data_IF_913511682301
#
_entry.id   IF_913511682301
#
_cell.length_a   1.000
_cell.length_b   1.000
_cell.length_c   1.000
_cell.angle_alpha   90.00
_cell.angle_beta   90.00
_cell.angle_gamma   90.00
#
_symmetry.space_group_name_H-M   'P 1'
#
loop_
_entity.id
_entity.type
_entity.pdbx_description
1 polymer ?
#
# COMPACT_ATOMS: atom_id res chain seq x y z
N UNK A 1 6.07 -6.59 -19.93
CA UNK A 1 5.98 -6.87 -18.68
C UNK A 1 4.79 -8.13 -17.95
N UNK A 2 5.00 -8.69 -16.94
CA UNK A 2 3.62 -9.55 -16.62
C UNK A 2 3.29 -10.58 -17.58
N UNK A 3 4.04 -10.92 -18.61
CA UNK A 3 3.79 -11.61 -19.95
C UNK A 3 2.58 -11.00 -21.11
N UNK A 4 2.70 -9.11 -20.26
CA UNK A 4 1.52 -8.24 -20.95
C UNK A 4 2.95 -7.36 -22.05
N UNK A 5 2.47 -7.61 -23.34
CA UNK A 5 3.31 -7.32 -24.46
C UNK A 5 2.73 -5.31 -24.59
N UNK A 6 3.90 -4.89 -23.81
CA UNK A 6 3.71 -3.28 -24.07
C UNK A 6 3.58 -2.58 -25.31
N UNK A 7 4.21 -3.49 -26.06
CA UNK A 7 4.46 -2.73 -27.88
C UNK A 7 3.43 -2.85 -28.59
N UNK A 8 2.54 -3.64 -28.48
CA UNK A 8 0.59 -3.34 -28.75
C UNK A 8 0.43 -1.91 -28.50
N UNK A 9 0.81 -1.50 -27.33
CA UNK A 9 0.47 0.47 -27.02
C UNK A 9 2.05 1.68 -27.53
N UNK A 10 2.93 0.84 -28.60
CA UNK A 10 4.18 1.23 -28.67
C UNK A 10 3.71 2.97 -28.85
N UNK A 11 2.63 3.83 -29.95
CA UNK A 11 2.15 4.92 -30.25
C UNK A 11 1.76 5.72 -28.54
N UNK A 12 0.88 5.11 -27.82
CA UNK A 12 0.49 5.85 -26.91
C UNK A 12 1.50 6.21 -26.10
N UNK A 13 0.75 7.53 -25.58
CA UNK A 13 2.16 8.52 -24.53
C UNK A 13 1.88 7.08 -23.02
N UNK A 14 2.98 7.33 -22.48
CA UNK A 14 3.27 6.39 -21.59
C UNK A 14 3.61 6.91 -20.15
N UNK A 15 4.52 8.13 -20.05
CA UNK A 15 4.81 8.58 -19.07
C UNK A 15 4.92 10.13 -19.09
N UNK A 16 3.85 11.20 -18.56
CA UNK A 16 4.55 12.35 -18.87
C UNK A 16 5.13 13.45 -17.24
N UNK A 17 5.85 13.88 -17.77
CA UNK A 17 6.42 14.73 -16.68
C UNK A 17 6.42 16.26 -17.03
N UNK A 18 7.17 17.31 -15.92
CA UNK A 18 7.00 18.67 -16.06
C UNK A 18 7.62 19.09 -17.85
N UNK A 19 8.88 18.58 -18.34
CA UNK A 19 10.00 18.46 -18.64
C UNK A 19 9.71 17.64 -20.15
N UNK A 20 9.54 16.33 -20.44
CA UNK A 20 9.44 15.28 -20.93
C UNK A 20 8.11 14.53 -21.03
N UNK A 21 7.97 13.84 -22.27
CA UNK A 21 6.58 12.99 -22.75
C UNK A 21 7.42 12.08 -23.31
N UNK A 22 7.06 10.69 -22.45
CA UNK A 22 7.51 9.55 -23.43
C UNK A 22 6.41 8.89 -23.97
N UNK A 23 6.70 8.28 -25.30
CA UNK A 23 5.59 7.06 -25.33
C UNK A 23 6.00 5.82 -24.53
N UNK A 24 5.51 4.68 -25.13
CA UNK A 24 5.32 3.39 -24.70
C UNK A 24 6.62 2.65 -25.71
N UNK A 25 6.99 3.32 -26.91
CA UNK A 25 8.18 3.04 -27.59
C UNK A 25 9.40 3.53 -27.02
N UNK A 26 9.26 4.57 -26.33
CA UNK A 26 10.49 5.15 -25.52
C UNK A 26 10.66 4.66 -24.93
N UNK A 27 9.90 3.73 -23.79
CA UNK A 27 10.02 3.48 -22.48
C UNK A 27 10.77 2.14 -22.88
N UNK A 28 10.06 1.48 -23.67
CA UNK A 28 10.73 0.01 -24.24
C UNK A 28 11.66 -0.02 -24.11
N UNK A 29 12.45 0.98 -25.41
CA UNK A 29 13.74 1.36 -26.08
C UNK A 29 14.72 1.34 -24.69
N UNK A 30 14.33 2.70 -23.49
CA UNK A 30 15.06 2.83 -22.36
C UNK A 30 15.34 1.96 -21.95
N UNK A 31 14.03 0.64 -21.55
CA UNK A 31 14.67 -0.52 -20.48
C UNK A 31 15.34 -1.52 -21.52
N UNK A 32 15.13 -1.53 -23.08
CA UNK A 32 16.15 -2.84 -23.46
C UNK A 32 17.62 -2.31 -23.37
N UNK A 33 17.82 -0.73 -23.04
CA UNK A 33 19.24 -0.45 -22.87
C UNK A 33 19.93 -0.88 -21.48
N UNK A 34 18.90 -0.97 -20.53
CA UNK A 34 18.81 -1.29 -19.31
C UNK A 34 19.40 -3.30 -19.26
N UNK A 35 18.11 -3.65 -19.88
CA UNK A 35 17.99 -5.00 -20.09
C UNK A 35 19.41 -5.70 -20.70
N UNK A 36 20.39 -5.08 -21.76
CA UNK A 36 21.50 -5.79 -22.62
C UNK A 36 22.50 -5.72 -21.37
N UNK A 37 22.60 -4.75 -20.55
CA UNK A 37 23.67 -4.95 -19.52
C UNK A 37 23.41 -5.89 -18.10
N UNK A 38 22.54 -6.56 -18.33
CA UNK A 38 21.96 -7.07 -16.71
C UNK A 38 22.11 -9.14 -17.78
N UNK A 39 22.34 -9.46 -16.19
CA UNK A 39 23.57 -10.89 -16.81
C UNK A 39 21.87 -11.66 -17.39
N UNK A 40 21.88 -13.09 -17.79
CA UNK A 40 20.97 -13.67 -18.19
C UNK A 40 20.03 -14.89 -17.52
N UNK A 41 21.35 -14.63 -16.02
CA UNK A 41 20.92 -15.27 -14.88
C UNK A 41 20.38 -14.42 -13.83
N UNK A 42 19.11 -14.87 -13.45
CA UNK A 42 18.20 -14.33 -12.60
C UNK A 42 19.12 -13.97 -11.49
N UNK A 43 19.04 -12.26 -10.79
CA UNK A 43 19.87 -11.76 -9.64
C UNK A 43 18.19 -10.94 -8.95
N UNK A 44 19.40 -11.01 -8.24
CA UNK A 44 18.65 -9.74 -6.82
C UNK A 44 18.65 -8.37 -7.15
N UNK A 45 18.16 -7.23 -7.56
CA UNK A 45 17.97 -5.64 -7.85
C UNK A 45 17.52 -5.27 -6.77
N UNK A 46 18.05 -3.98 -5.82
CA UNK A 46 17.70 -3.34 -5.15
C UNK A 46 17.30 -1.87 -5.64
N UNK A 47 16.33 -1.16 -5.44
CA UNK A 47 16.02 -0.35 -5.98
C UNK A 47 15.94 0.63 -5.04
N UNK A 48 16.10 2.19 -5.18
CA UNK A 48 16.28 3.25 -4.26
C UNK A 48 15.45 4.05 -4.64
N UNK A 49 14.35 3.44 -4.73
CA UNK A 49 13.09 4.35 -5.47
C UNK A 49 12.71 6.04 -5.07
N UNK A 50 12.63 6.72 -6.21
CA UNK A 50 11.66 8.13 -6.17
C UNK A 50 10.62 7.71 -6.89
N UNK A 51 9.76 8.96 -6.91
CA UNK A 51 8.90 9.43 -8.03
C UNK A 51 9.22 9.86 -9.39
N UNK A 52 9.69 9.02 -9.71
CA UNK A 52 10.76 9.54 -11.17
C UNK A 52 10.24 8.65 -12.38
N UNK A 53 10.78 8.93 -13.63
CA UNK A 53 10.65 7.99 -14.44
C UNK A 53 11.84 6.60 -14.63
N UNK A 54 12.79 7.53 -13.89
CA UNK A 54 14.26 6.55 -14.15
C UNK A 54 13.79 5.32 -13.04
N UNK A 55 13.03 4.97 -11.78
CA UNK A 55 12.49 4.08 -11.35
C UNK A 55 11.92 3.39 -11.97
N UNK A 56 10.76 3.78 -12.82
CA UNK A 56 10.14 3.40 -13.65
C UNK A 56 10.84 2.48 -14.85
N UNK A 57 11.50 3.28 -15.25
CA UNK A 57 12.33 2.87 -16.57
C UNK A 57 13.07 1.34 -15.90
N UNK A 58 13.77 1.10 -15.03
CA UNK A 58 14.69 0.88 -13.88
C UNK A 58 13.69 -0.94 -13.37
N UNK A 59 13.22 -0.52 -13.02
CA UNK A 59 11.83 -1.92 -12.65
C UNK A 59 11.24 -2.53 -14.15
N UNK A 60 10.70 -2.01 -15.02
CA UNK A 60 10.22 -2.45 -16.00
C UNK A 60 11.41 -3.18 -16.65
N UNK A 61 12.75 -2.97 -17.06
CA UNK A 61 13.95 -3.59 -17.25
C UNK A 61 14.19 -4.78 -16.61
N UNK A 62 14.07 -4.74 -15.76
CA UNK A 62 14.25 -6.02 -14.56
C UNK A 62 13.25 -7.17 -14.15
N UNK A 63 12.51 -6.14 -14.68
CA UNK A 63 11.10 -7.68 -14.46
C UNK A 63 10.88 -8.22 -15.78
N UNK A 64 11.37 -7.19 -17.16
CA UNK A 64 11.32 -8.06 -18.21
C UNK A 64 12.80 -8.90 -18.42
N UNK A 65 13.75 -8.61 -18.04
CA UNK A 65 14.97 -9.48 -17.53
C UNK A 65 14.65 -10.36 -17.00
N UNK A 66 13.87 -10.89 -16.53
CA UNK A 66 13.33 -12.14 -15.23
C UNK A 66 14.04 -12.26 -13.91
N UNK A 67 14.62 -10.92 -13.74
CA UNK A 67 15.34 -10.44 -12.22
C UNK A 67 14.03 -10.38 -11.22
N UNK A 68 14.81 -9.99 -10.05
CA UNK A 68 14.13 -9.62 -8.23
C UNK A 68 13.93 -8.69 -8.33
N UNK A 69 13.28 -7.43 -8.20
CA UNK A 69 13.55 -6.44 -7.67
C UNK A 69 13.09 -6.46 -6.05
N UNK A 70 13.70 -5.72 -5.02
CA UNK A 70 13.56 -5.18 -4.18
C UNK A 70 13.21 -3.74 -3.92
N UNK A 71 12.20 -3.02 -3.66
CA UNK A 71 11.55 -1.77 -3.79
C UNK A 71 11.79 -1.65 -2.55
N UNK A 72 12.81 -0.35 -2.18
CA UNK A 72 12.91 0.28 -0.73
C UNK A 72 13.08 1.89 -1.23
N UNK A 73 12.35 2.84 0.27
CA UNK A 73 12.68 3.80 -0.07
C UNK A 73 13.79 4.59 -0.26
N UNK A 74 14.42 5.37 -1.06
CA UNK A 74 15.50 6.16 -1.12
C UNK A 74 16.20 7.06 -0.07
N UNK A 75 14.74 7.27 0.76
CA UNK A 75 15.07 7.85 2.20
C UNK A 75 15.21 7.17 3.73
N UNK A 76 15.39 5.70 3.34
CA UNK A 76 15.74 4.90 4.25
C UNK A 76 16.34 5.38 5.10
N UNK A 77 16.64 4.70 6.23
CA UNK A 77 17.64 4.85 7.13
C UNK A 77 18.74 3.65 6.62
N UNK A 78 20.05 4.95 6.72
CA UNK A 78 21.13 4.07 6.45
C UNK A 78 21.30 2.77 6.99
N UNK A 79 21.59 2.58 8.15
CA UNK A 79 21.62 1.46 9.04
C UNK A 79 20.80 0.78 8.97
N UNK A 80 19.01 0.78 8.55
CA UNK A 80 18.39 -0.34 8.04
C UNK A 80 18.77 -0.54 6.91
N UNK A 81 19.05 0.35 6.02
CA UNK A 81 19.80 0.27 4.62
C UNK A 81 20.26 -1.28 4.48
N UNK A 82 22.18 -0.57 4.97
CA UNK A 82 23.09 -1.86 5.15
C UNK A 82 22.52 -3.22 5.78
N UNK A 83 21.88 -3.23 7.07
CA UNK A 83 20.57 -4.58 7.46
C UNK A 83 20.78 -5.22 6.35
N UNK A 84 19.60 -4.27 5.29
CA UNK A 84 18.83 -4.88 4.66
C UNK A 84 19.82 -5.37 3.58
N UNK A 85 20.74 -4.74 2.38
CA UNK A 85 21.87 -5.25 1.87
C UNK A 85 22.91 -6.32 2.41
N UNK A 86 22.98 -6.12 4.03
CA UNK A 86 24.10 -7.66 4.84
C UNK A 86 22.62 -8.91 4.32
N UNK A 87 21.85 -8.61 4.78
CA UNK A 87 20.79 -9.90 4.89
C UNK A 87 20.79 -10.69 3.51
N UNK A 88 19.62 -9.75 2.65
CA UNK A 88 19.98 -10.21 1.04
C UNK A 88 20.79 -10.43 0.22
N UNK A 89 21.98 -9.96 0.42
CA UNK A 89 23.23 -9.79 -0.75
C UNK A 89 22.74 -9.42 -2.00
N UNK A 90 22.40 -8.23 -2.27
CA UNK A 90 21.71 -7.82 -3.80
C UNK A 90 23.37 -8.03 -4.92
N UNK A 91 22.76 -8.72 -6.05
CA UNK A 91 23.68 -8.62 -6.71
C UNK A 91 23.89 -6.88 -7.75
N UNK A 92 23.19 -6.01 -7.16
CA UNK A 92 22.93 -5.07 -7.81
C UNK A 92 22.20 -4.05 -6.88
N UNK A 93 22.40 -2.62 -7.23
CA UNK A 93 21.75 -1.39 -6.20
C UNK A 93 21.66 -0.36 -8.08
N UNK A 94 20.28 -0.03 -7.94
CA UNK A 94 19.97 1.13 -8.59
C UNK A 94 19.11 2.19 -8.44
N UNK A 95 19.62 3.13 -7.99
CA UNK A 95 19.44 4.35 -7.67
C UNK A 95 20.30 6.10 -8.41
N UNK A 96 19.72 6.95 -7.41
CA UNK A 96 20.21 8.31 -7.81
C UNK A 96 21.22 8.42 -7.92
N UNK A 97 22.60 8.52 -8.35
CA UNK A 97 24.19 9.09 -7.85
C UNK A 97 24.37 9.79 -9.00
N UNK A 98 24.49 10.89 -8.61
CA UNK A 98 25.70 11.93 -8.83
C UNK A 98 26.99 11.70 -9.63
N UNK A 99 27.79 10.69 -8.75
CA UNK A 99 28.68 10.55 -8.43
C UNK A 99 29.44 8.95 -9.60
N UNK A 100 30.62 9.13 -10.03
CA UNK A 100 31.32 7.99 -10.52
C UNK A 100 31.45 6.68 -9.64
N UNK A 101 30.55 5.88 -9.01
CA UNK A 101 31.35 4.80 -8.69
C UNK A 101 32.10 4.00 -9.41
N UNK A 102 33.39 3.24 -9.19
CA UNK A 102 33.84 1.92 -10.36
C UNK A 102 33.06 1.11 -10.28
N UNK A 103 32.46 0.76 -9.60
CA UNK A 103 31.50 -0.49 -9.83
C UNK A 103 29.83 -0.36 -10.69
N UNK A 104 30.06 1.04 -11.24
CA UNK A 104 28.71 1.61 -11.56
C UNK A 104 28.95 0.58 -13.61
N UNK A 105 27.82 -0.11 -13.77
CA UNK A 105 27.95 -1.29 -14.73
C UNK A 105 27.75 -0.28 -15.83
N UNK A 106 26.06 0.49 -15.47
CA UNK A 106 25.26 1.07 -16.83
C UNK A 106 24.65 2.67 -15.67
N UNK A 107 24.55 3.39 -16.58
CA UNK A 107 23.99 4.98 -16.39
C UNK A 107 22.66 5.48 -17.05
N UNK A 108 21.43 5.63 -16.65
CA UNK A 108 20.21 6.52 -17.30
C UNK A 108 20.35 7.29 -17.00
N UNK A 109 20.15 8.59 -17.35
CA UNK A 109 19.98 9.74 -17.11
C UNK A 109 20.96 9.90 -15.49
N UNK A 110 20.56 10.23 -14.36
CA UNK A 110 20.92 10.47 -13.25
C UNK A 110 20.93 9.31 -12.52
N UNK A 111 20.27 8.21 -12.97
CA UNK A 111 20.61 6.93 -11.97
C UNK A 111 21.50 5.95 -12.67
N UNK A 112 22.09 5.26 -11.67
CA UNK A 112 23.12 4.66 -11.60
C UNK A 112 22.67 3.13 -11.38
N UNK A 113 22.97 1.94 -12.33
CA UNK A 113 23.06 0.32 -11.81
C UNK A 113 24.27 0.03 -11.24
N UNK A 114 24.46 -0.42 -9.67
CA UNK A 114 25.86 -0.44 -9.15
C UNK A 114 25.64 -2.18 -9.29
N UNK A 115 27.26 -2.75 -9.89
CA UNK A 115 27.18 -4.46 -8.90
C UNK A 115 27.68 -3.84 -7.51
N UNK A 116 27.02 -4.83 -6.71
CA UNK A 116 27.21 -4.69 -5.18
C UNK A 116 27.82 -6.66 -5.17
N UNK A 117 27.00 -7.13 -5.47
CA UNK A 117 28.21 -8.49 -5.47
C UNK A 117 27.65 -9.20 -6.48
N UNK A 118 28.93 -10.02 -6.82
CA UNK A 118 29.29 -11.06 -7.56
C UNK A 118 28.74 -12.72 -7.62
N UNK A 119 28.43 -12.86 -6.16
CA UNK A 119 28.23 -14.63 -5.95
C UNK A 119 26.95 -14.75 -6.72
N UNK A 120 26.80 -15.78 -7.08
CA UNK A 120 25.58 -16.63 -7.66
C UNK A 120 24.63 -16.89 -6.62
N UNK A 121 23.72 -16.07 -6.51
CA UNK A 121 22.62 -16.97 -5.80
C UNK A 121 21.40 -17.77 -6.36
N UNK A 122 21.28 -18.29 -6.43
CA UNK A 122 19.99 -19.60 -6.43
C UNK A 122 18.34 -19.07 -5.99
N UNK A 123 18.29 -18.03 -6.90
CA UNK A 123 17.13 -17.98 -6.17
C UNK A 123 15.34 -18.40 -6.83
N UNK A 124 14.23 -18.56 -6.24
CA UNK A 124 13.40 -18.82 -6.75
C UNK A 124 12.82 -18.41 -8.26
N UNK A 125 12.73 -19.19 -9.24
CA UNK A 125 12.77 -18.40 -10.60
C UNK A 125 11.46 -17.89 -10.21
N UNK A 126 10.46 -18.57 -9.64
CA UNK A 126 8.99 -17.43 -9.44
C UNK A 126 9.38 -16.07 -8.72
N UNK A 127 9.97 -16.02 -8.05
CA UNK A 127 10.39 -14.42 -7.20
C UNK A 127 10.24 -13.32 -8.30
N UNK A 128 9.86 -12.42 -8.37
CA UNK A 128 9.67 -11.04 -9.44
C UNK A 128 10.06 -9.66 -8.16
N UNK A 129 9.64 -9.82 -6.94
CA UNK A 129 9.24 -8.60 -6.45
C UNK A 129 9.23 -8.86 -4.91
N UNK A 130 10.02 -7.79 -3.81
CA UNK A 130 10.08 -8.18 -2.21
C UNK A 130 9.32 -6.69 -2.27
N UNK A 131 8.70 -6.63 -1.30
CA UNK A 131 8.05 -5.29 -0.68
C UNK A 131 8.22 -5.27 0.88
N UNK A 132 8.49 -4.32 1.69
CA UNK A 132 8.77 -3.91 3.14
C UNK A 132 6.97 -4.21 3.41
N UNK A 133 6.63 -4.90 4.68
CA UNK A 133 5.14 -4.79 5.17
C UNK A 133 5.54 -3.47 5.73
N UNK A 134 4.26 -2.10 5.79
CA UNK A 134 4.37 -1.46 6.63
C UNK A 134 4.49 -1.08 8.18
N UNK A 135 4.12 -2.65 8.80
CA UNK A 135 4.34 -2.38 10.38
C UNK A 135 5.26 -2.87 11.08
N UNK A 136 6.72 -3.13 10.46
CA UNK A 136 7.72 -3.76 11.04
C UNK A 136 9.05 -2.58 10.96
N UNK A 137 8.90 -2.02 12.09
CA UNK A 137 9.95 -1.28 12.51
C UNK A 137 10.96 -2.10 12.85
N UNK A 138 11.87 -2.39 11.90
CA UNK A 138 13.10 -2.97 12.97
C UNK A 138 13.50 -4.43 12.20
N UNK A 139 12.64 -5.16 11.57
CA UNK A 139 12.82 -6.53 11.05
C UNK A 139 13.46 -6.38 9.42
N UNK A 140 14.04 -7.16 8.79
CA UNK A 140 14.31 -7.22 7.55
C UNK A 140 13.18 -7.91 6.47
N UNK A 141 11.85 -7.86 7.28
CA UNK A 141 11.18 -9.10 6.77
C UNK A 141 10.47 -8.47 5.76
N UNK A 142 11.03 -9.41 4.46
CA UNK A 142 10.04 -9.07 2.83
C UNK A 142 8.72 -9.87 2.85
N UNK A 143 7.75 -9.29 2.14
CA UNK A 143 6.51 -10.13 1.45
C UNK A 143 7.47 -10.52 -0.18
N UNK A 144 7.46 -11.46 -0.82
CA UNK A 144 7.88 -12.24 -1.49
C UNK A 144 6.85 -12.49 -2.91
N UNK A 145 6.87 -11.92 -3.40
CA UNK A 145 5.64 -11.87 -4.85
C UNK A 145 6.67 -12.26 -6.20
N UNK A 146 5.56 -12.83 -6.72
CA UNK A 146 5.64 -13.54 -8.10
C UNK A 146 5.20 -12.91 -9.56
N UNK A 147 5.73 -13.07 -10.22
CA UNK A 147 5.25 -12.05 -11.68
C UNK A 147 3.34 -12.51 -11.73
N UNK A 148 3.18 -13.87 -11.60
CA UNK A 148 1.66 -14.77 -11.40
C UNK A 148 0.69 -13.83 -10.59
N UNK A 149 1.13 -13.77 -9.08
CA UNK A 149 0.70 -13.15 -8.31
C UNK A 149 0.75 -11.07 -9.25
N UNK A 150 1.32 -10.66 -9.11
CA UNK A 150 1.03 -8.93 -9.58
C UNK A 150 0.12 -9.22 -11.56
N UNK A 151 0.04 -10.18 -11.95
CA UNK A 151 -0.66 -9.87 -13.20
C UNK A 151 -2.01 -10.32 -12.59
N UNK A 152 -2.06 -11.54 -11.58
CA UNK A 152 -3.25 -11.64 -11.16
C UNK A 152 -4.26 -10.11 -10.17
N UNK A 153 -3.09 -9.83 -9.72
CA UNK A 153 -4.22 -8.65 -9.10
C UNK A 153 -4.21 -7.59 -9.99
N UNK A 154 -2.87 -7.21 -11.04
CA UNK A 154 -3.68 -6.06 -12.01
C UNK A 154 -4.45 -6.58 -12.63
N UNK A 155 -5.05 -7.77 -13.28
CA UNK A 155 -6.37 -8.16 -14.25
C UNK A 155 -7.44 -7.49 -13.33
N UNK A 156 -7.51 -8.19 -11.73
CA UNK A 156 -8.82 -8.07 -10.80
C UNK A 156 -9.19 -6.20 -11.25
N UNK A 157 -7.73 -5.50 -10.78
CA UNK A 157 -8.39 -4.36 -10.69
C UNK A 157 -8.44 -3.33 -11.62
N UNK A 158 -7.63 -3.66 -13.12
CA UNK A 158 -7.91 -3.20 -14.14
C UNK A 158 -9.74 -3.52 -14.27
N UNK A 159 -10.30 -4.77 -14.30
CA UNK A 159 -11.25 -5.28 -14.62
C UNK A 159 -12.67 -3.87 -13.84
N UNK A 160 -12.16 -3.94 -12.48
CA UNK A 160 -13.68 -3.52 -11.64
C UNK A 160 -13.14 -2.09 -11.54
N UNK A 161 -12.24 -1.14 -12.16
CA UNK A 161 -11.92 0.54 -12.19
C UNK A 161 -12.53 0.34 -13.76
N UNK A 162 -12.18 -0.42 -14.66
CA UNK A 162 -12.59 -0.29 -15.74
C UNK A 162 -11.15 0.48 -16.61
N UNK A 163 -9.78 0.21 -16.01
CA UNK A 163 -9.30 1.05 -16.56
C UNK A 163 -9.02 0.96 -18.17
N UNK A 164 -8.65 1.83 -19.11
CA UNK A 164 -8.69 1.88 -20.54
C UNK A 164 -6.87 2.91 -20.59
N UNK A 165 -6.89 2.56 -22.17
CA UNK A 165 -5.96 3.63 -22.57
C UNK A 165 -6.38 4.91 -22.81
N UNK A 166 -7.40 5.12 -22.36
CA UNK A 166 -7.98 6.58 -22.80
C UNK A 166 -7.97 7.18 -21.17
N UNK A 167 -7.23 6.53 -19.85
CA UNK A 167 -7.23 6.49 -18.97
C UNK A 167 -5.51 7.40 -18.63
N UNK A 168 -5.93 8.60 -17.67
CA UNK A 168 -4.61 9.14 -17.18
C UNK A 168 -4.45 9.26 -15.79
N UNK A 169 -3.28 8.80 -15.19
CA UNK A 169 -3.09 8.85 -13.46
C UNK A 169 -2.43 9.79 -13.43
N UNK A 170 -1.87 10.26 -12.03
CA UNK A 170 -1.29 10.87 -11.35
C UNK A 170 -0.23 10.32 -10.58
N UNK A 171 0.88 10.58 -10.39
CA UNK A 171 1.33 9.81 -9.10
C UNK A 171 1.13 10.22 -7.67
N UNK A 172 0.73 10.10 -6.99
CA UNK A 172 0.54 10.18 -5.55
C UNK A 172 0.85 9.67 -4.05
N UNK A 173 1.41 8.22 -4.66
CA UNK A 173 1.70 7.44 -3.81
C UNK A 173 3.37 6.67 -4.32
N UNK A 174 4.17 6.14 -3.47
CA UNK A 174 5.55 5.97 -3.50
C UNK A 174 5.80 4.46 -4.20
N UNK A 175 6.65 4.21 -4.83
CA UNK A 175 6.59 2.86 -5.88
C UNK A 175 7.54 1.58 -4.66
N UNK A 176 7.81 2.27 -3.85
CA UNK A 176 8.19 1.29 -2.77
C UNK A 176 7.01 0.61 -1.76
N UNK A 177 5.88 1.26 -2.14
CA UNK A 177 4.44 0.92 -1.78
C UNK A 177 3.72 0.19 -2.57
N UNK A 178 3.14 -1.17 -1.81
CA UNK A 178 2.55 -1.91 -3.22
C UNK A 178 1.23 -1.10 -3.58
N UNK A 179 0.48 -0.17 -2.91
CA UNK A 179 -0.49 0.71 -3.54
C UNK A 179 0.03 1.03 -4.55
N UNK A 180 0.48 2.14 -4.59
CA UNK A 180 1.54 2.71 -5.48
C UNK A 180 1.85 2.20 -7.25
N UNK A 181 2.63 0.94 -6.49
CA UNK A 181 3.25 -0.11 -7.57
C UNK A 181 2.29 -0.49 -8.45
N UNK A 182 0.97 -0.87 -7.83
CA UNK A 182 -0.36 -1.60 -8.45
C UNK A 182 -0.95 -0.60 -9.39
N UNK A 183 -0.97 0.71 -8.98
CA UNK A 183 -1.47 1.71 -9.96
C UNK A 183 -0.68 1.77 -11.06
N UNK A 184 1.16 1.89 -10.80
CA UNK A 184 1.49 2.22 -11.84
C UNK A 184 1.41 0.45 -12.79
N UNK A 185 1.26 -0.57 -12.56
CA UNK A 185 1.17 -1.82 -13.28
C UNK A 185 0.05 -1.92 -14.06
N UNK A 186 -1.10 -1.29 -13.55
CA UNK A 186 -2.67 -1.22 -13.86
C UNK A 186 -2.42 -0.58 -15.12
N UNK A 187 -1.81 1.14 -14.86
CA UNK A 187 -2.51 1.35 -16.27
C UNK A 187 -1.21 1.23 -17.57
N UNK A 188 -0.13 0.64 -16.65
CA UNK A 188 0.81 0.05 -17.95
C UNK A 188 0.53 -0.69 -18.70
N UNK A 189 -0.29 -1.49 -17.73
CA UNK A 189 -1.15 -3.08 -18.34
C UNK A 189 -2.03 -2.92 -19.57
N UNK A 190 -2.88 -1.37 -19.46
CA UNK A 190 -3.60 -1.20 -20.73
C UNK A 190 -3.65 0.29 -21.37
N UNK A 191 -2.11 0.54 -21.12
CA UNK A 191 -1.25 1.18 -22.34
C UNK A 191 -1.87 3.01 -22.09
N UNK A 192 -2.53 2.96 -20.63
CA UNK A 192 -2.67 4.34 -19.97
C UNK A 192 -1.64 4.88 -20.12
N UNK A 193 -1.67 6.72 -19.60
CA UNK A 193 -0.51 7.12 -19.41
C UNK A 193 -0.54 7.79 -18.10
N UNK A 194 0.76 8.02 -17.26
CA UNK A 194 1.14 8.35 -15.97
C UNK A 194 1.44 9.63 -15.96
N UNK A 195 1.38 10.73 -15.39
CA UNK A 195 1.84 11.87 -15.07
C UNK A 195 2.73 11.63 -13.84
N UNK A 196 3.91 11.73 -13.89
CA UNK A 196 5.14 11.13 -12.98
C UNK A 196 5.21 12.79 -12.07
N UNK A 197 4.94 12.75 -11.16
CA UNK A 197 5.50 13.75 -9.89
C UNK A 197 6.02 13.99 -8.62
N UNK A 198 7.19 14.32 -7.77
CA UNK A 198 7.26 14.15 -6.92
C UNK A 198 6.46 15.05 -6.06
N UNK A 199 5.11 16.12 -6.32
CA UNK A 199 4.97 16.65 -6.00
C UNK A 199 3.86 16.55 -5.03
N UNK A 200 3.66 17.31 -3.77
CA UNK A 200 3.11 16.45 -2.76
C UNK A 200 1.08 17.21 -3.38
N UNK A 201 -0.03 16.35 -2.90
CA UNK A 201 -0.86 16.55 -2.94
C UNK A 201 -1.89 18.26 -2.80
N UNK A 202 -1.03 18.65 -1.64
CA UNK A 202 -1.23 19.78 -0.96
C UNK A 202 -0.83 21.21 -2.00
N UNK A 203 0.41 20.60 -2.84
CA UNK A 203 0.82 22.02 -3.66
C UNK A 203 0.00 22.39 -4.70
N UNK A 204 0.55 23.46 -5.36
CA UNK A 204 -0.56 24.17 -6.10
C UNK A 204 0.10 23.35 -7.70
N UNK A 205 1.54 23.20 -7.35
CA UNK A 205 1.72 22.63 -8.73
C UNK A 205 1.25 21.25 -9.30
N UNK A 206 0.98 20.07 -8.35
CA UNK A 206 0.21 19.18 -8.33
C UNK A 206 -0.79 19.08 -9.10
N UNK A 207 -1.90 20.33 -8.32
CA UNK A 207 -3.14 20.77 -9.32
C UNK A 207 -3.03 21.44 -10.58
N UNK A 208 -1.95 22.27 -11.06
CA UNK A 208 -1.39 22.65 -11.97
C UNK A 208 -1.15 21.17 -13.02
N UNK A 209 -0.22 20.66 -12.76
CA UNK A 209 -0.22 19.64 -13.54
C UNK A 209 -1.42 18.48 -13.94
N UNK A 210 -2.27 18.10 -12.65
CA UNK A 210 -3.38 17.81 -13.02
C UNK A 210 -4.39 18.24 -14.08
N UNK A 211 -4.92 19.98 -14.27
CA UNK A 211 -5.23 19.78 -14.98
C UNK A 211 -4.43 19.99 -16.38
N UNK A 212 -3.28 20.01 -16.22
CA UNK A 212 -2.16 20.85 -17.72
C UNK A 212 -2.70 19.44 -18.74
N UNK A 213 -2.39 18.58 -17.65
CA UNK A 213 -2.34 16.90 -18.67
C UNK A 213 -3.76 16.57 -18.31
N UNK A 214 -4.81 16.65 -18.05
CA UNK A 214 -6.20 16.25 -17.93
C UNK A 214 -6.23 14.81 -17.36
N UNK A 215 -6.00 14.71 -15.97
CA UNK A 215 -5.61 13.73 -15.02
C UNK A 215 -7.30 13.02 -14.94
N UNK A 216 -7.03 12.01 -14.88
CA UNK A 216 -8.40 11.23 -14.99
C UNK A 216 -8.58 10.50 -13.71
N UNK A 217 -7.26 9.72 -13.49
CA UNK A 217 -7.30 8.74 -11.86
C UNK A 217 -6.90 9.57 -10.71
N UNK A 218 -7.46 10.02 -9.81
CA UNK A 218 -6.81 10.17 -8.59
C UNK A 218 -7.06 8.92 -7.60
N UNK A 219 -5.86 8.71 -6.77
CA UNK A 219 -5.26 7.56 -6.18
C UNK A 219 -5.03 8.40 -4.29
N UNK A 220 -5.75 7.73 -3.56
CA UNK A 220 -5.40 8.57 -2.33
C UNK A 220 -5.26 7.12 -1.15
N UNK A 221 -4.49 7.75 0.12
CA UNK A 221 -4.82 7.11 1.34
C UNK A 221 -5.48 7.83 2.12
N UNK A 222 -6.07 7.22 3.44
CA UNK A 222 -6.76 8.01 3.76
C UNK A 222 -6.22 9.87 4.47
N UNK A 223 -5.17 9.69 5.11
CA UNK A 223 -4.16 11.56 4.83
C UNK A 223 -4.67 11.72 3.93
N UNK A 224 -4.35 11.47 2.50
CA UNK A 224 -4.36 12.54 1.25
C UNK A 224 -6.24 13.04 1.29
N UNK A 225 -7.20 12.17 1.45
CA UNK A 225 -8.40 12.46 1.91
C UNK A 225 -8.58 13.83 2.91
N UNK A 226 -7.74 13.79 3.64
CA UNK A 226 -8.22 14.82 4.93
C UNK A 226 -7.31 15.80 4.45
N UNK A 227 -6.36 15.70 3.42
CA UNK A 227 -5.81 17.10 3.09
C UNK A 227 -6.72 17.50 1.95
N UNK A 228 -7.07 16.85 0.84
CA UNK A 228 -7.93 17.64 0.60
C UNK A 228 -9.03 18.15 0.35
N UNK A 229 -10.41 17.78 1.84
CA UNK A 229 -10.84 18.67 2.60
C UNK A 229 -10.27 20.13 3.18
N UNK A 230 -8.70 19.98 3.71
CA UNK A 230 -7.89 21.38 3.92
C UNK A 230 -8.01 22.12 2.53
N UNK A 231 -7.32 21.61 1.60
CA UNK A 231 -7.24 22.55 0.34
C UNK A 231 -8.30 23.40 -0.22
N UNK A 232 -9.66 22.52 0.01
CA UNK A 232 -11.28 23.10 -0.59
C UNK A 232 -10.87 22.35 -1.78
N UNK A 233 -10.83 21.32 -1.74
CA UNK A 233 -11.00 20.70 -3.53
C UNK A 233 -12.27 20.47 -3.48
N UNK A 234 -13.34 20.04 -3.07
CA UNK A 234 -14.83 20.38 -4.09
C UNK A 234 -15.31 21.62 -4.51
N UNK A 235 -14.71 23.18 -4.42
CA UNK A 235 -14.45 23.88 -4.82
C UNK A 235 -13.68 23.97 -6.33
N UNK A 236 -13.05 22.93 -6.47
CA UNK A 236 -11.78 22.95 -7.74
C UNK A 236 -12.94 22.18 -8.92
N UNK A 237 -12.09 22.99 -10.13
CA UNK A 237 -12.79 22.56 -11.34
C UNK A 237 -11.58 21.70 -11.84
N UNK A 238 -12.21 20.55 -11.89
CA UNK A 238 -11.40 18.96 -12.60
C UNK A 238 -12.28 18.41 -13.47
N UNK A 239 -12.88 19.04 -14.52
CA UNK A 239 -13.33 18.36 -15.77
C UNK A 239 -12.89 16.71 -16.07
N UNK A 240 -11.60 16.74 -16.10
CA UNK A 240 -11.74 15.54 -16.34
C UNK A 240 -11.20 14.22 -15.54
N UNK A 241 -11.35 14.24 -14.15
CA UNK A 241 -11.35 13.95 -13.41
C UNK A 241 -12.71 12.61 -13.17
N UNK A 242 -12.54 11.25 -13.67
CA UNK A 242 -13.44 10.09 -13.62
C UNK A 242 -13.62 9.12 -12.30
N UNK A 243 -11.98 9.10 -12.14
CA UNK A 243 -12.25 8.39 -10.96
C UNK A 243 -11.49 8.05 -9.93
N UNK A 244 -11.75 8.27 -8.84
CA UNK A 244 -11.35 8.35 -7.46
C UNK A 244 -11.04 7.05 -6.56
N UNK A 245 -10.15 6.91 -6.11
CA UNK A 245 -9.57 5.29 -5.41
C UNK A 245 -8.72 5.78 -3.71
N UNK A 246 -9.26 4.81 -2.62
CA UNK A 246 -8.88 4.99 -1.39
C UNK A 246 -9.10 3.70 -1.44
N UNK A 247 -7.42 3.50 -0.79
CA UNK A 247 -6.90 2.42 0.48
C UNK A 247 -6.03 2.68 1.50
N UNK A 248 -5.35 1.38 1.86
CA UNK A 248 -3.78 1.69 2.82
C UNK A 248 -4.43 2.16 4.33
N UNK A 249 -5.35 2.38 4.23
CA UNK A 249 -5.95 2.56 5.72
C UNK A 249 -7.51 2.71 5.58
N UNK A 250 -8.29 2.74 7.10
CA UNK A 250 -9.47 3.15 7.72
C UNK A 250 -9.61 4.11 7.26
N UNK A 251 -10.68 5.39 6.32
CA UNK A 251 -10.83 6.27 5.87
C UNK A 251 -11.88 6.72 7.13
N UNK A 252 -12.30 7.54 7.66
CA UNK A 252 -13.43 8.21 8.19
C UNK A 252 -14.44 8.20 7.29
N UNK A 253 -15.53 7.63 8.04
CA UNK A 253 -16.88 7.32 7.22
C UNK A 253 -17.50 8.40 6.82
N UNK A 254 -17.15 9.49 7.63
CA UNK A 254 -18.00 11.28 7.32
C UNK A 254 -17.03 11.54 6.19
N UNK A 255 -16.06 11.33 6.35
CA UNK A 255 -15.40 11.85 5.24
C UNK A 255 -15.46 11.03 3.85
N UNK A 256 -15.44 9.79 3.97
CA UNK A 256 -16.11 9.22 3.01
C UNK A 256 -17.27 9.30 2.50
N UNK A 257 -18.35 9.93 2.84
CA UNK A 257 -19.58 9.70 2.68
C UNK A 257 -19.39 11.21 1.67
N UNK A 258 -18.99 12.20 2.38
CA UNK A 258 -18.59 13.63 1.86
C UNK A 258 -18.12 13.42 0.75
N UNK A 259 -16.93 12.77 0.33
CA UNK A 259 -16.19 12.49 -1.10
C UNK A 259 -17.10 11.95 -1.97
N UNK A 260 -18.09 10.46 -1.73
CA UNK A 260 -18.74 9.53 -2.00
C UNK A 260 -20.12 11.04 -2.65
N UNK A 261 -20.49 11.55 -1.97
CA UNK A 261 -21.86 12.31 -2.34
C UNK A 261 -21.19 13.35 -3.63
N UNK A 262 -20.33 14.03 -3.10
CA UNK A 262 -19.59 15.00 -4.39
C UNK A 262 -19.40 14.04 -5.40
N UNK A 263 -18.75 13.11 -5.23
CA UNK A 263 -18.30 12.20 -6.76
C UNK A 263 -19.39 11.96 -7.71
N UNK A 264 -20.83 11.71 -6.94
CA UNK A 264 -21.70 11.37 -7.46
C UNK A 264 -22.64 12.37 -8.09
N UNK A 265 -22.21 13.90 -7.57
CA UNK A 265 -22.67 14.97 -8.18
C UNK A 265 -22.01 15.54 -9.68
N UNK A 266 -20.56 15.01 -9.60
CA UNK A 266 -20.22 14.89 -10.59
C UNK A 266 -19.39 14.03 -11.17
N UNK A 267 -20.33 13.05 -11.26
CA UNK A 267 -19.96 11.58 -12.24
C UNK A 267 -18.47 11.22 -12.25
N UNK A 268 -18.45 11.17 -10.92
CA UNK A 268 -16.74 10.79 -10.78
C UNK A 268 -16.95 9.56 -9.93
N UNK A 269 -16.50 8.11 -10.23
CA UNK A 269 -16.64 6.99 -9.44
C UNK A 269 -16.00 7.14 -7.96
N UNK A 270 -16.26 7.12 -7.37
CA UNK A 270 -15.13 6.87 -5.70
C UNK A 270 -15.22 5.60 -5.18
N UNK A 271 -14.20 4.88 -5.37
CA UNK A 271 -14.09 3.23 -4.73
C UNK A 271 -13.28 3.50 -3.80
N UNK A 272 -13.72 3.13 -2.17
CA UNK A 272 -13.46 2.30 -1.25
C UNK A 272 -12.44 0.94 -1.56
N UNK A 273 -11.51 0.99 -0.95
CA UNK A 273 -10.44 -0.66 -1.46
C UNK A 273 -9.93 -1.32 -0.21
N UNK A 274 -9.50 -2.35 0.17
CA UNK A 274 -9.13 -3.08 0.94
C UNK A 274 -7.69 -3.98 -0.10
N UNK A 275 -6.85 -4.00 0.82
CA UNK A 275 -5.74 -4.73 0.73
C UNK A 275 -4.39 -4.71 1.77
N UNK A 276 -3.86 -5.78 0.94
CA UNK A 276 -2.69 -6.07 2.32
C UNK A 276 -1.49 -6.16 1.01
N UNK A 277 0.21 -5.89 1.16
CA UNK A 277 1.47 -6.16 0.71
C UNK A 277 1.21 -7.58 0.66
N UNK A 278 0.77 -8.56 1.27
CA UNK A 278 0.45 -10.34 1.43
C UNK A 278 -0.16 -10.79 0.11
N UNK A 279 -1.17 -9.50 -0.42
CA UNK A 279 -2.32 -9.66 -1.34
C UNK A 279 -1.78 -9.17 -2.65
N UNK A 280 -0.63 -8.73 -2.87
CA UNK A 280 0.21 -8.41 -3.91
C UNK A 280 -0.39 -6.90 -3.31
N UNK A 281 -1.37 -6.62 -3.78
CA UNK A 281 -2.40 -4.91 -3.18
C UNK A 281 -3.60 -4.94 -2.93
N UNK A 282 -4.48 -5.51 -3.51
CA UNK A 282 -5.47 -5.77 -3.02
C UNK A 282 -6.79 -6.98 -2.96
N UNK A 283 -7.32 -6.74 -2.03
CA UNK A 283 -8.32 -7.92 -1.46
C UNK A 283 -9.55 -7.41 -1.93
N UNK A 284 -10.19 -6.45 -1.60
CA UNK A 284 -11.87 -6.07 -1.36
C UNK A 284 -11.73 -4.73 -2.02
N UNK A 285 -13.29 -4.31 -2.48
CA UNK A 285 -13.67 -2.88 -3.48
C UNK A 285 -15.16 -3.22 -2.87
N UNK A 286 -15.25 -1.89 -2.57
CA UNK A 286 -16.72 -0.79 -2.12
C UNK A 286 -16.97 -0.80 -3.88
N UNK A 287 -17.96 -1.48 -4.54
CA UNK A 287 -18.70 -0.84 -5.74
C UNK A 287 -19.17 0.35 -5.66
N UNK A 288 -18.60 1.60 -6.49
CA UNK A 288 -19.18 2.98 -6.11
C UNK A 288 -20.12 3.51 -5.57
N UNK A 289 -21.18 2.39 -6.15
CA UNK A 289 -22.32 2.35 -6.13
C UNK A 289 -23.46 2.34 -5.05
N UNK A 290 -22.50 1.48 -4.22
CA UNK A 290 -22.74 1.70 -2.80
C UNK A 290 -21.92 2.69 -1.48
N UNK A 291 -20.99 3.20 -2.10
CA UNK A 291 -20.29 3.96 -0.97
C UNK A 291 -20.69 4.98 -0.24
N UNK A 292 -22.08 5.11 -0.79
CA UNK A 292 -23.03 6.44 0.48
C UNK A 292 -23.67 5.92 1.44
N UNK A 293 -24.51 4.33 1.03
CA UNK A 293 -25.00 3.49 2.12
C UNK A 293 -24.37 2.77 2.57
N UNK A 294 -23.44 2.03 2.41
CA UNK A 294 -22.23 1.14 2.50
C UNK A 294 -20.73 1.36 2.93
N UNK A 295 -21.10 3.10 2.88
CA UNK A 295 -19.20 3.93 3.66
C UNK A 295 -18.51 3.49 4.36
N UNK A 296 -18.85 2.63 5.25
CA UNK A 296 -17.86 1.92 6.38
C UNK A 296 -17.72 -0.02 5.96
N UNK A 297 -18.36 -0.19 4.86
CA UNK A 297 -17.62 -1.33 4.31
C UNK A 297 -16.55 -1.17 3.64
N UNK A 298 -15.58 -2.31 3.81
CA UNK A 298 -14.65 -2.49 2.68
C UNK A 298 -15.17 -3.44 1.01
N UNK A 299 -16.37 -3.39 1.14
CA UNK A 299 -16.98 -4.18 -0.01
C UNK A 299 -16.67 -5.51 0.09
N UNK A 300 -16.63 -6.02 -1.53
CA UNK A 300 -16.95 -7.48 -1.93
C UNK A 300 -15.60 -7.91 -2.28
N UNK A 301 -14.97 -8.84 -2.52
CA UNK A 301 -13.91 -9.46 -3.35
C UNK A 301 -13.35 -9.30 -4.54
N UNK A 302 -12.44 -8.79 -4.75
CA UNK A 302 -11.47 -8.28 -6.45
C UNK A 302 -12.32 -9.77 -7.47
N UNK A 303 -12.43 -9.59 -8.33
CA UNK A 303 -12.65 -10.53 -9.41
C UNK A 303 -11.56 -11.57 -9.13
N UNK A 304 -12.12 -13.22 -9.51
CA UNK A 304 -11.20 -14.20 -9.15
C UNK A 304 -11.03 -13.91 -7.78
N UNK A 305 -11.45 -13.62 -6.83
CA UNK A 305 -10.70 -13.86 -5.18
C UNK A 305 -12.32 -14.12 -4.47
N UNK A 306 -11.67 -14.85 -3.71
CA UNK A 306 -12.65 -15.24 -2.26
C UNK A 306 -12.32 -14.72 -0.99
N UNK A 307 -13.33 -13.93 -0.34
CA UNK A 307 -13.46 -13.59 0.81
C UNK A 307 -14.39 -14.79 2.22
N UNK A 308 -14.11 -14.88 2.94
CA UNK A 308 -14.41 -15.77 4.44
C UNK A 308 -14.11 -15.47 5.36
N UNK A 309 -15.06 -15.96 6.13
CA UNK A 309 -14.80 -15.62 7.56
C UNK A 309 -14.46 -16.57 8.32
N UNK A 310 -13.67 -16.83 9.21
CA UNK A 310 -13.65 -17.93 9.92
C UNK A 310 -13.74 -17.67 11.58
N UNK A 311 -13.85 -18.68 12.11
CA UNK A 311 -14.30 -18.81 13.64
C UNK A 311 -12.99 -18.35 14.64
N UNK A 312 -12.38 -18.12 15.24
CA UNK A 312 -10.90 -18.01 15.95
C UNK A 312 -10.62 -18.89 16.44
N UNK A 313 -11.46 -19.90 17.18
CA UNK A 313 -11.38 -21.17 17.73
C UNK A 313 -11.08 -22.21 17.15
N UNK A 314 -12.19 -22.71 16.29
CA UNK A 314 -12.64 -23.50 15.41
C UNK A 314 -12.32 -23.82 14.14
N UNK A 315 -11.70 -22.76 13.78
CA UNK A 315 -11.46 -22.13 12.46
C UNK A 315 -12.61 -23.04 11.37
N UNK A 316 -13.68 -23.05 11.82
CA UNK A 316 -14.67 -23.52 10.80
C UNK A 316 -15.69 -22.21 10.25
N UNK A 317 -15.88 -21.97 9.08
CA UNK A 317 -16.75 -20.94 8.45
C UNK A 317 -18.12 -20.03 8.92
N UNK A 318 -17.75 -19.35 9.74
CA UNK A 318 -19.26 -18.82 9.40
C UNK A 318 -19.65 -17.80 8.38
N UNK A 319 -20.98 -18.67 8.27
CA UNK A 319 -21.91 -17.93 7.37
C UNK A 319 -22.72 -16.88 7.82
N UNK A 320 -23.39 -16.58 8.60
CA UNK A 320 -24.21 -16.09 9.81
C UNK A 320 -23.78 -14.08 9.00
N UNK A 321 -24.92 -14.12 9.18
CA UNK A 321 -24.41 -12.02 8.78
C UNK A 321 -24.30 -11.89 10.58
N UNK A 322 -23.52 -10.61 10.47
CA UNK A 322 -23.19 -9.72 11.35
C UNK A 322 -22.62 -10.67 12.55
N UNK A 323 -22.08 -11.74 12.04
CA UNK A 323 -20.84 -12.45 13.36
C UNK A 323 -19.62 -12.39 12.57
N UNK A 324 -19.25 -12.26 13.93
CA UNK A 324 -17.25 -11.85 14.04
C UNK A 324 -16.67 -13.03 13.44
N UNK A 325 -15.52 -12.81 13.18
CA UNK A 325 -14.23 -14.20 13.04
C UNK A 325 -13.69 -13.49 12.30
N UNK A 326 -12.12 -14.08 11.79
CA UNK A 326 -11.12 -14.05 10.75
C UNK A 326 -11.09 -13.83 10.06
N UNK A 327 -10.95 -12.87 9.02
CA UNK A 327 -10.74 -12.46 7.74
C UNK A 327 -10.03 -13.59 6.80
N UNK A 328 -10.34 -13.74 6.21
CA UNK A 328 -8.90 -14.91 5.07
C UNK A 328 -9.68 -14.54 3.57
N UNK A 329 -8.98 -14.43 2.84
CA UNK A 329 -8.63 -14.26 1.63
C UNK A 329 -7.94 -15.78 1.17
N UNK A 330 -8.51 -15.70 -0.39
CA UNK A 330 -8.16 -16.68 -0.95
C UNK A 330 -8.10 -16.09 -2.57
N UNK A 331 -6.79 -15.80 -3.65
CA UNK A 331 -6.67 -15.79 -4.80
C UNK A 331 -5.30 -15.52 -5.47
N UNK A 332 -5.17 -15.73 -6.58
CA UNK A 332 -3.80 -15.96 -7.19
C UNK A 332 -3.04 -14.59 -6.88
N UNK A 333 -3.60 -13.53 -6.41
CA UNK A 333 -2.72 -12.53 -5.93
C UNK A 333 -1.79 -12.46 -5.07
N UNK A 334 -2.44 -13.63 -3.69
CA UNK A 334 -1.29 -13.89 -2.75
C UNK A 334 -0.23 -14.36 -2.95
N UNK A 335 0.65 -13.24 -2.04
CA UNK A 335 2.17 -13.74 -1.77
C UNK A 335 2.84 -14.99 -1.91
N UNK A 336 4.35 -15.63 -2.36
CA UNK A 336 4.78 -16.74 -2.48
C UNK A 336 4.95 -16.80 -0.49
N UNK A 337 5.50 -15.82 -0.02
CA UNK A 337 5.54 -16.63 0.97
C UNK A 337 6.36 -14.93 2.42
N UNK A 338 6.72 -14.70 3.00
CA UNK A 338 7.43 -13.90 3.89
C UNK A 338 9.23 -14.55 3.38
N UNK A 339 10.07 -13.35 3.24
CA UNK A 339 11.55 -13.63 3.32
C UNK A 339 12.68 -12.78 5.00
N UNK A 340 12.97 -13.28 5.28
CA UNK A 340 13.60 -13.05 6.63
C UNK A 340 15.64 -12.74 6.57
N UNK A 341 15.63 -13.50 5.19
CA UNK A 341 16.95 -14.09 5.12
C UNK A 341 17.14 -14.12 3.68
N UNK A 342 18.21 -14.53 2.81
CA UNK A 342 19.00 -14.87 1.82
C UNK A 342 18.24 -16.08 1.39
N UNK A 343 18.49 -17.01 2.47
CA UNK A 343 17.66 -18.16 2.23
C UNK A 343 15.97 -18.49 1.79
N UNK A 344 15.69 -17.63 2.94
CA UNK A 344 14.45 -17.77 2.34
C UNK A 344 13.80 -17.51 0.79
N UNK A 345 14.62 -16.44 -0.07
CA UNK A 345 14.68 -16.21 -1.35
C UNK A 345 14.61 -17.23 -2.57
N UNK A 346 15.36 -18.48 -1.87
CA UNK A 346 15.20 -19.76 -2.64
C UNK A 346 14.42 -20.89 -2.42
N UNK A 347 13.41 -20.44 -1.40
CA UNK A 347 11.95 -21.03 -0.93
C UNK A 347 11.12 -21.38 -2.13
N UNK A 348 10.73 -22.36 -2.71
CA UNK A 348 9.49 -22.37 -3.63
C UNK A 348 8.01 -22.98 -2.71
N UNK A 349 8.16 -22.91 -1.07
CA UNK A 349 7.09 -23.09 -0.67
C UNK A 349 6.15 -22.09 -0.98
N UNK A 350 4.21 -22.16 -1.21
CA UNK A 350 3.78 -20.91 -1.23
C UNK A 350 2.58 -21.32 -0.40
N UNK A 351 1.86 -20.44 -0.06
CA UNK A 351 0.55 -20.07 0.92
C UNK A 351 -0.62 -20.87 -0.06
N UNK A 352 -0.25 -21.23 -1.17
CA UNK A 352 -1.40 -22.21 -2.10
C UNK A 352 -2.26 -20.95 -2.24
N UNK A 353 -2.34 -19.82 -2.57
CA UNK A 353 -3.34 -18.62 -2.54
C UNK A 353 -3.95 -18.37 -1.52
N UNK A 354 -4.17 -18.79 -0.40
CA UNK A 354 -4.53 -18.46 0.98
C UNK A 354 -3.83 -17.62 1.76
N UNK A 355 -4.74 -16.52 2.45
CA UNK A 355 -4.56 -15.61 3.33
C UNK A 355 -5.03 -15.74 4.65
N UNK A 356 -4.71 -15.82 5.53
CA UNK A 356 -4.95 -15.56 7.05
C UNK A 356 -4.62 -14.01 6.70
N UNK A 357 -5.67 -12.76 7.13
CA UNK A 357 -5.57 -11.60 6.65
C UNK A 357 -4.95 -10.85 8.57
N UNK A 358 -5.42 -11.60 9.17
CA UNK A 358 -5.21 -11.23 11.12
C UNK A 358 -5.81 -10.16 11.40
N UNK A 359 -6.54 -9.87 10.28
CA UNK A 359 -8.12 -8.67 10.60
C UNK A 359 -9.46 -9.45 10.89
N UNK A 360 -9.90 -9.23 12.15
CA UNK A 360 -11.71 -9.22 12.45
C UNK A 360 -12.63 -8.62 11.71
N UNK A 361 -13.52 -9.17 10.82
CA UNK A 361 -13.80 -9.19 10.63
C UNK A 361 -15.81 -9.77 10.33
N UNK A 362 -16.95 -8.97 9.63
CA UNK A 362 -18.38 -9.48 9.63
C UNK A 362 -18.62 -9.09 8.42
N UNK A 363 -19.66 -9.82 7.90
CA UNK A 363 -20.57 -9.25 6.37
C UNK A 363 -21.71 -9.21 6.72
N UNK A 364 -22.50 -7.86 6.53
CA UNK A 364 -24.01 -7.66 6.56
C UNK A 364 -24.96 -8.87 5.48
N UNK A 365 -26.39 -8.83 5.14
CA UNK A 365 -27.34 -10.11 4.52
C UNK A 365 -27.01 -9.60 3.16
N UNK A 366 -26.37 -8.57 2.48
CA UNK A 366 -26.33 -8.19 1.31
C UNK A 366 -24.88 -9.02 0.98
N UNK A 367 -23.61 -9.27 1.61
CA UNK A 367 -23.19 -9.90 1.40
C UNK A 367 -21.35 -8.94 1.57
N UNK A 368 -21.47 -7.75 2.01
CA UNK A 368 -20.67 -6.81 1.85
C UNK A 368 -19.75 -6.94 3.43
N UNK A 369 -18.59 -6.97 3.52
CA UNK A 369 -17.43 -7.35 4.70
C UNK A 369 -17.10 -6.04 5.23
N UNK A 370 -16.96 -5.98 6.22
CA UNK A 370 -16.44 -4.92 7.30
C UNK A 370 -15.81 -5.32 8.12
N UNK A 371 -14.76 -4.61 8.12
CA UNK A 371 -13.06 -4.59 9.23
C UNK A 371 -13.76 -4.00 10.48
N UNK A 372 -13.67 -4.79 11.73
CA UNK A 372 -13.99 -4.34 13.14
C UNK A 372 -13.16 -4.44 14.01
N UNK A 373 -11.72 -4.80 13.47
CA UNK A 373 -10.58 -4.67 14.10
C UNK A 373 -9.25 -5.61 13.93
N UNK A 374 -8.10 -6.03 14.84
CA UNK A 374 -7.15 -6.26 14.19
C UNK A 374 -6.69 -7.80 15.12
N UNK A 375 -6.23 -9.05 14.65
CA UNK A 375 -6.26 -10.37 15.88
C UNK A 375 -4.85 -9.51 16.97
N UNK A 376 -3.93 -9.00 16.15
CA UNK A 376 -2.81 -8.97 17.04
C UNK A 376 -2.84 -7.17 18.14
N UNK A 377 -4.44 -6.25 17.85
CA UNK A 377 -4.46 -5.33 18.47
C UNK A 377 -5.54 -5.96 19.82
N UNK A 378 -5.25 -6.51 20.30
CA UNK A 378 -5.62 -7.02 21.34
C UNK A 378 -4.86 -7.01 22.87
N UNK A 379 -5.18 -6.83 24.09
CA UNK A 379 -4.69 -6.72 25.19
C UNK A 379 -5.58 -7.33 26.02
N UNK A 380 -5.08 -8.42 27.03
CA UNK A 380 -5.88 -8.95 28.16
C UNK A 380 -5.44 -8.26 29.24
N UNK A 381 -6.64 -7.44 29.67
CA UNK A 381 -6.59 -6.86 30.73
C UNK A 381 -7.57 -7.56 32.31
N UNK A 382 -7.14 -8.12 33.39
CA UNK A 382 -7.47 -8.61 34.22
C UNK A 382 -8.48 -9.93 33.43
N UNK A 383 -7.48 -10.55 32.61
CA UNK A 383 -8.24 -11.90 31.92
C UNK A 383 -9.30 -11.64 30.60
N UNK A 384 -9.81 -10.22 30.93
CA UNK A 384 -10.87 -9.35 29.82
C UNK A 384 -10.19 -9.21 28.64
N UNK A 385 -10.37 -9.82 27.26
CA UNK A 385 -9.59 -9.13 26.30
C UNK A 385 -10.25 -7.74 25.73
N UNK A 386 -9.32 -7.66 25.29
CA UNK A 386 -9.38 -5.69 24.65
C UNK A 386 -9.49 -5.10 23.78
N UNK A 387 -10.48 -4.82 22.85
CA UNK A 387 -10.07 -4.30 21.68
C UNK A 387 -9.37 -3.17 21.49
N UNK A 388 -8.41 -2.29 21.20
CA UNK A 388 -7.48 -1.20 21.21
C UNK A 388 -7.94 -0.58 19.86
N UNK A 389 -8.49 -1.29 18.62
CA UNK A 389 -9.09 -0.60 17.61
C UNK A 389 -10.45 0.23 17.73
N UNK A 390 -11.05 -0.65 18.50
CA UNK A 390 -12.96 -0.91 19.30
C UNK A 390 -12.52 0.94 20.57
N UNK A 391 -11.71 0.65 21.30
CA UNK A 391 -11.30 2.55 22.00
C UNK A 391 -10.89 3.12 21.32
N UNK A 392 -10.22 3.48 20.52
CA UNK A 392 -9.28 4.42 19.44
C UNK A 392 -10.96 4.69 18.68
N UNK A 393 -12.00 3.73 18.08
CA UNK A 393 -13.07 4.44 17.64
C UNK A 393 -14.32 4.70 18.17
N UNK A 394 -14.20 4.69 19.86
CA UNK A 394 -15.02 5.33 20.55
C UNK A 394 -14.73 6.48 20.82
N UNK A 395 -13.12 6.62 21.22
CA UNK A 395 -12.80 7.99 22.16
C UNK A 395 -12.80 8.84 20.82
N UNK A 396 -12.43 8.59 19.44
CA UNK A 396 -12.49 9.56 18.39
C UNK A 396 -14.28 10.03 18.01
N UNK A 397 -15.00 9.24 18.48
CA UNK A 397 -16.80 9.25 18.21
C UNK A 397 -16.55 10.33 19.14
N UNK A 398 -16.10 10.61 20.11
CA UNK A 398 -16.43 11.91 20.83
C UNK A 398 -15.53 12.74 20.67
N UNK A 399 -15.07 13.06 19.56
CA UNK A 399 -14.30 14.29 19.38
C UNK A 399 -13.13 13.87 19.81
N UNK A 400 -12.45 13.26 20.41
CA UNK A 400 -10.63 13.07 20.82
C UNK A 400 -9.89 12.71 19.45
N UNK A 401 -8.36 12.98 19.67
CA UNK A 401 -7.92 13.23 18.76
C UNK A 401 -6.52 11.93 19.75
N UNK A 402 -6.66 9.98 19.34
CA UNK A 402 -5.96 9.28 20.23
C UNK A 402 -6.15 7.95 19.40
N UNK A 403 -4.68 7.36 20.04
CA UNK A 403 -4.24 6.11 19.57
C UNK A 403 -4.03 5.41 20.23
N UNK A 404 -4.24 4.17 20.38
CA UNK A 404 -4.21 3.38 21.65
C UNK A 404 -3.05 2.29 21.78
N UNK A 405 -2.19 1.51 21.98
CA UNK A 405 -1.40 0.72 22.15
C UNK A 405 -1.60 0.01 23.48
N UNK A 406 -1.01 -0.93 23.93
CA UNK A 406 -1.02 -1.24 25.31
C UNK A 406 -0.14 -2.70 24.94
N UNK A 407 0.14 -3.26 26.52
CA UNK A 407 0.66 -4.24 27.07
C UNK A 407 -0.86 -5.67 27.78
N UNK A 408 -0.91 -6.63 27.85
CA UNK A 408 -1.18 -7.36 28.66
C UNK A 408 -0.99 -7.05 30.03
N UNK A 409 -2.45 -6.68 30.77
CA UNK A 409 -2.54 -5.86 31.76
C UNK A 409 -2.80 -4.24 31.76
N UNK A 410 -2.65 -3.75 30.34
CA UNK A 410 -1.75 -2.15 30.46
C UNK A 410 -2.54 -1.46 28.88
N UNK A 411 -3.84 -0.50 29.26
CA UNK A 411 -4.10 0.15 27.76
C UNK A 411 -2.92 1.57 27.86
N UNK A 412 -2.85 2.01 27.41
CA UNK A 412 -2.14 2.87 26.63
C UNK A 412 -2.90 3.43 25.79
N UNK A 413 -2.86 4.79 26.37
CA UNK A 413 -3.15 6.01 25.43
C UNK A 413 -2.69 7.37 25.15
N UNK A 414 -2.25 7.83 23.88
CA UNK A 414 -1.59 8.70 23.20
C UNK A 414 -2.88 9.41 22.62
N UNK A 415 -2.45 10.87 23.51
CA UNK A 415 -3.39 11.73 22.91
C UNK A 415 -2.70 13.05 22.11
N UNK A 416 -3.96 13.87 21.40
CA UNK A 416 -3.22 15.64 21.03
C UNK A 416 -4.21 16.23 22.06
N UNK A 417 -4.88 15.89 23.01
CA UNK A 417 -6.05 16.47 23.29
C UNK A 417 -5.40 16.66 25.09
N UNK A 418 -5.37 17.91 25.59
CA UNK A 418 -4.99 18.35 27.05
C UNK A 418 -6.57 17.39 28.31
N UNK A 419 -7.31 17.20 27.77
CA UNK A 419 -8.62 16.32 28.84
C UNK A 419 -7.98 15.06 29.21
N UNK A 420 -6.75 14.36 29.47
CA UNK A 420 -6.46 13.21 29.79
C UNK A 420 -7.57 12.66 31.30
N UNK A 421 -7.94 13.73 32.49
CA UNK A 421 -8.60 13.05 32.75
C UNK A 421 -10.49 12.68 32.70
N UNK A 422 -10.98 13.25 32.09
CA UNK A 422 -11.86 13.01 31.11
C UNK A 422 -11.63 11.69 29.99
N UNK A 423 -10.97 11.38 29.58
CA UNK A 423 -10.63 10.14 28.81
C UNK A 423 -10.75 8.86 29.54
N UNK A 424 -9.49 8.93 30.65
CA UNK A 424 -9.77 8.26 32.07
C UNK A 424 -10.85 7.68 32.32
N UNK A 425 -11.74 8.67 32.55
CA UNK A 425 -13.28 8.29 32.96
C UNK A 425 -13.76 7.96 32.23
N UNK A 426 -14.27 8.39 30.87
CA UNK A 426 -14.45 7.51 30.28
C UNK A 426 -14.35 6.24 29.51
N UNK A 427 -13.27 5.66 29.39
CA UNK A 427 -13.07 4.31 30.00
C UNK A 427 -13.23 3.37 30.80
N UNK A 428 -12.99 4.31 32.37
CA UNK A 428 -13.18 3.15 33.36
C UNK A 428 -14.90 3.20 33.36
N UNK A 429 -15.80 3.99 32.93
CA UNK A 429 -17.34 4.09 33.09
C UNK A 429 -17.83 3.19 31.66
N UNK A 430 -17.08 2.83 30.61
CA UNK A 430 -17.81 2.67 29.42
C UNK A 430 -17.10 1.20 29.26
N UNK A 431 -15.91 0.89 29.71
CA UNK A 431 -15.37 -0.52 29.52
C UNK A 431 -15.26 -1.22 30.38
N UNK A 432 -15.79 -0.69 32.00
CA UNK A 432 -15.41 -0.95 33.29
C UNK A 432 -14.17 -1.89 33.99
N UNK A 433 -12.96 -0.75 32.91
CA UNK A 433 -11.16 -1.08 33.56
C UNK A 433 -11.12 0.04 34.89
N UNK A 434 -10.05 -1.05 35.56
CA UNK A 434 -9.51 -0.26 36.84
C UNK A 434 -8.53 1.30 36.16
N UNK A 435 -8.53 2.06 37.35
CA UNK A 435 -7.97 3.31 36.82
C UNK A 435 -6.35 2.95 36.48
N UNK A 436 -5.69 2.15 37.19
CA UNK A 436 -4.11 1.39 37.40
C UNK A 436 -3.59 0.67 35.67
N UNK A 437 -5.08 0.23 35.47
CA UNK A 437 -4.28 -0.84 33.70
C UNK A 437 -4.85 0.41 32.53
N UNK A 438 -4.41 1.92 33.15
CA UNK A 438 -5.00 3.12 32.04
C UNK A 438 -4.10 3.86 32.28
N UNK A 439 -2.74 4.12 31.18
CA UNK A 439 -2.02 4.91 31.39
C UNK A 439 -2.33 5.77 29.95
N UNK A 440 -2.30 7.24 30.07
CA UNK A 440 -2.65 8.21 29.17
C UNK A 440 -1.49 9.38 29.00
N UNK A 441 -1.27 9.28 27.69
CA UNK A 441 0.30 10.25 27.57
C UNK A 441 -0.69 11.67 26.09
N UNK A 442 -0.14 12.53 27.24
CA UNK A 442 0.04 13.91 25.76
C UNK A 442 0.69 13.82 24.90
N UNK A 443 0.64 13.55 23.47
CA UNK A 443 1.93 13.98 22.21
C UNK A 443 1.48 14.41 21.80
N UNK A 444 2.88 15.48 21.63
CA UNK A 444 2.45 16.51 19.99
C UNK A 444 1.54 16.42 18.81
N UNK A 445 2.66 14.95 18.42
CA UNK A 445 2.01 14.56 16.47
C UNK A 445 2.45 12.98 17.01
N UNK A 446 1.43 12.22 16.02
CA UNK A 446 1.50 10.87 16.12
C UNK A 446 2.40 10.62 15.05
N UNK A 447 3.01 9.39 15.66
CA UNK A 447 4.09 8.64 14.71
C UNK A 447 3.66 8.13 13.11
N UNK A 448 3.85 8.48 12.31
CA UNK A 448 3.00 8.41 10.99
C UNK A 448 4.38 7.45 10.01
N UNK A 449 4.40 6.84 9.32
CA UNK A 449 5.22 6.17 7.86
C UNK A 449 5.01 7.67 6.79
N UNK A 450 6.05 7.99 5.95
CA UNK A 450 5.51 8.61 5.03
C UNK A 450 4.20 8.29 3.88
N UNK A 451 3.90 7.27 4.07
CA UNK A 451 2.52 6.80 3.49
C UNK A 451 1.36 6.89 4.65
N UNK A 452 1.36 7.99 5.55
CA UNK A 452 0.69 8.69 6.54
C UNK A 452 0.11 7.07 7.83
N UNK A 453 0.59 5.77 7.61
CA UNK A 453 0.54 5.31 8.57
C UNK A 453 1.13 5.06 10.02
N UNK A 454 0.39 4.85 10.86
CA UNK A 454 0.28 4.87 12.29
C UNK A 454 1.70 3.74 12.23
N UNK A 455 2.89 4.04 13.44
CA UNK A 455 3.89 3.30 13.57
C UNK A 455 3.38 3.37 15.27
N UNK A 456 2.65 2.03 15.58
CA UNK A 456 2.09 1.67 16.69
C UNK A 456 3.23 0.99 17.32
N UNK A 457 4.16 0.89 17.26
CA UNK A 457 5.45 0.51 17.81
C UNK A 457 6.62 1.24 18.49
N UNK A 458 6.51 2.30 17.84
CA UNK A 458 7.07 4.06 17.87
C UNK A 458 6.20 4.71 19.32
N UNK A 459 4.50 4.13 18.90
CA UNK A 459 4.09 4.84 19.79
C UNK A 459 3.94 4.50 21.27
N UNK A 460 4.48 3.03 21.26
CA UNK A 460 4.71 2.08 22.57
C UNK A 460 5.66 2.65 23.29
N UNK A 461 6.84 2.72 22.46
CA UNK A 461 8.16 4.08 22.99
C UNK A 461 7.90 4.30 23.87
N UNK A 462 6.97 5.62 23.72
CA UNK A 462 6.54 7.33 23.97
C UNK A 462 6.06 6.74 25.54
N UNK A 463 5.95 5.68 25.76
CA UNK A 463 5.25 5.04 27.45
C UNK A 463 5.96 4.27 28.22
N UNK A 464 7.28 3.85 27.59
CA UNK A 464 8.57 3.68 28.34
C UNK A 464 9.17 4.80 28.60
#
# INVERSE_FOLDING_TARGET
MFDIDLEQFANNTCLITTDEVFSYSDVIKASKQIEEVLPKQKQLIVFLCQMDIETIIGYIASLRANHACMMLDASLDKALLDTLIDTYKPNFIYKKSDEDDQKTIFRYKNYSLIQHNTSTIELNPKLSLLLSTSGTTGSPKMVTLSKDNLYANCQSITEYLQISSNDRVITTLPFHYSYGLSVLHTHLAKGASIVVTPESVISRAFWDSFKKYEVTTFNGVPYHYEMLRRIKFFDMDLPSLKVMTQAGGKLNHTIAKEFALWAKEHNVKFFIMYGQTEATARIAYLPYQHNIDKAKSIGIAIPKGKLSIKDIDTQKIIDEAFKEGELYYQGDNVMIGYASSLKDLQNTSSLNGTLQTGDLAYKDEDGFFYISGRLKRFIKVHGKRINLDEIEHFLKSKGYRVLCTGDDDTLMVATQDDNLQEIQKLLIDTYALHHSTIKIKHIDTFPVTPSGKIKYSELKKAFV
#
